data_IF_068648687224
#
_entry.id   IF_068648687224
#
_cell.length_a   1.000
_cell.length_b   1.000
_cell.length_c   1.000
_cell.angle_alpha   90.00
_cell.angle_beta   90.00
_cell.angle_gamma   90.00
#
_symmetry.space_group_name_H-M   'P 1'
#
loop_
_entity.id
_entity.type
_entity.pdbx_description
1 polymer ?
#
# COMPACT_ATOMS: atom_id res chain seq x y z
N UNK A 1 -13.09 -14.01 8.41
CA UNK A 1 -12.61 -13.30 9.87
C UNK A 1 -14.52 -13.42 10.12
N UNK A 2 -14.42 -12.20 11.19
CA UNK A 2 -15.85 -11.76 11.46
C UNK A 2 -16.02 -11.07 10.63
N UNK A 3 -17.86 -11.40 10.09
CA UNK A 3 -18.53 -10.35 9.20
C UNK A 3 -18.43 -9.28 9.29
N UNK A 4 -18.00 -8.41 10.44
CA UNK A 4 -18.06 -7.32 10.61
C UNK A 4 -16.80 -6.39 10.67
N UNK A 5 -16.08 -7.44 10.34
CA UNK A 5 -14.48 -6.99 10.27
C UNK A 5 -14.11 -6.04 9.08
N UNK A 6 -13.07 -5.20 8.82
CA UNK A 6 -12.52 -4.30 8.40
C UNK A 6 -11.13 -4.80 7.86
N UNK A 7 -10.64 -5.23 6.74
CA UNK A 7 -10.01 -5.26 6.56
C UNK A 7 -8.89 -4.15 5.90
N UNK A 8 -6.86 -3.86 6.07
CA UNK A 8 -6.40 -2.84 6.22
C UNK A 8 -5.84 -2.75 5.37
N UNK A 9 -5.08 -2.67 3.99
CA UNK A 9 -3.51 -3.21 3.23
C UNK A 9 -3.10 -1.67 2.85
N UNK A 10 -2.20 -1.46 3.77
CA UNK A 10 -0.73 -0.48 3.25
C UNK A 10 0.48 -1.25 3.14
N UNK A 11 0.79 -2.32 2.66
CA UNK A 11 1.86 -3.38 2.79
C UNK A 11 2.02 -3.02 1.00
N UNK A 12 1.45 -4.46 0.78
CA UNK A 12 1.98 -4.62 -0.89
C UNK A 12 0.48 -5.42 -2.00
N UNK A 13 0.32 -4.60 -2.48
CA UNK A 13 -0.64 -5.69 -3.13
C UNK A 13 -0.79 -7.13 -3.11
N UNK A 14 0.58 -7.79 -3.60
CA UNK A 14 0.12 -9.36 -3.64
C UNK A 14 0.78 -10.34 -2.49
N UNK A 15 0.63 -9.23 -1.34
CA UNK A 15 0.23 -9.89 0.18
C UNK A 15 -1.49 -10.38 -0.12
N UNK A 16 -2.14 -10.24 -0.90
CA UNK A 16 -3.36 -10.20 -0.26
C UNK A 16 -3.73 -11.20 -1.83
N UNK A 17 -4.84 -11.87 -2.10
CA UNK A 17 -5.40 -12.25 -3.19
C UNK A 17 -6.16 -11.60 -3.42
N UNK A 18 -6.49 -10.33 -4.22
CA UNK A 18 -7.34 -9.68 -4.76
C UNK A 18 -9.07 -10.33 -4.94
N UNK A 19 -8.73 -11.09 -5.76
CA UNK A 19 -10.02 -11.91 -6.34
C UNK A 19 -10.61 -12.34 -4.91
N UNK A 20 -10.08 -13.43 -4.10
CA UNK A 20 -10.28 -14.50 -2.97
C UNK A 20 -11.00 -12.92 -2.04
N UNK A 21 -10.41 -11.50 -1.51
CA UNK A 21 -10.80 -10.30 -1.28
C UNK A 21 -12.23 -9.75 -1.94
N UNK A 22 -12.49 -10.02 -2.85
CA UNK A 22 -13.88 -9.39 -3.63
C UNK A 22 -14.70 -10.22 -3.87
N UNK A 23 -14.28 -11.64 -3.60
CA UNK A 23 -15.34 -12.48 -3.15
C UNK A 23 -15.84 -12.43 -1.77
N UNK A 24 -14.87 -12.57 -1.12
CA UNK A 24 -15.51 -12.29 0.39
C UNK A 24 -16.25 -11.03 1.11
N UNK A 25 -16.00 -10.05 0.03
CA UNK A 25 -16.53 -8.67 0.36
C UNK A 25 -18.20 -8.91 -0.27
N UNK A 26 -18.15 -9.66 -1.38
CA UNK A 26 -19.69 -9.63 -2.19
C UNK A 26 -20.74 -10.65 -1.20
N UNK A 27 -19.82 -11.81 -0.64
CA UNK A 27 -20.75 -12.59 0.04
C UNK A 27 -20.98 -12.04 1.67
N UNK A 28 -20.58 -10.74 2.22
CA UNK A 28 -20.35 -10.29 3.60
C UNK A 28 -19.60 -11.78 4.33
N UNK A 29 -18.66 -12.28 3.61
CA UNK A 29 -18.03 -12.57 4.96
C UNK A 29 -16.98 -11.63 5.81
N UNK A 30 -16.64 -10.51 5.37
CA UNK A 30 -15.92 -9.27 6.19
C UNK A 30 -16.61 -8.18 5.95
N UNK A 31 -16.97 -7.00 6.55
CA UNK A 31 -17.70 -5.56 6.03
C UNK A 31 -17.12 -4.92 5.61
N UNK A 32 -16.06 -4.73 5.39
CA UNK A 32 -15.38 -4.01 4.24
C UNK A 32 -13.92 -4.05 4.12
N UNK A 33 -13.50 -3.31 3.45
CA UNK A 33 -11.96 -3.18 2.92
C UNK A 33 -11.16 -1.34 2.73
N UNK A 34 -10.20 -1.46 3.52
CA UNK A 34 -9.33 -0.65 3.34
C UNK A 34 -8.20 -0.49 2.09
N UNK A 35 -8.06 -0.10 1.23
CA UNK A 35 -6.80 -0.93 0.11
C UNK A 35 -5.95 0.67 -0.20
N UNK A 36 -4.77 0.30 0.20
CA UNK A 36 -3.95 1.55 -0.49
C UNK A 36 -2.72 0.96 -1.50
N UNK A 37 -3.02 -0.16 -1.56
CA UNK A 37 -1.84 -1.12 -2.43
C UNK A 37 -2.70 -1.96 -3.42
N UNK A 38 -2.46 -2.48 -4.50
CA UNK A 38 -3.06 -3.36 -5.31
C UNK A 38 -1.88 -4.82 -6.05
N UNK A 39 -2.79 -5.93 -6.28
CA UNK A 39 -1.59 -6.62 -6.93
C UNK A 39 -1.06 -5.66 -8.19
N UNK A 40 -1.56 -5.47 -9.17
CA UNK A 40 -1.41 -5.12 -10.50
C UNK A 40 -1.47 -3.66 -10.41
N UNK A 41 -1.05 -2.85 -9.96
CA UNK A 41 -0.84 -1.69 -10.06
C UNK A 41 -0.52 -0.47 -11.41
N UNK A 42 -1.13 0.44 -11.78
CA UNK A 42 -1.95 1.07 -11.11
C UNK A 42 -3.53 0.41 -11.32
N UNK A 43 -3.55 -0.46 -12.06
CA UNK A 43 -4.80 -1.07 -12.43
C UNK A 43 -5.36 -1.78 -10.99
N UNK A 44 -6.60 -1.43 -10.94
CA UNK A 44 -7.47 -1.44 -9.94
C UNK A 44 -8.94 -2.42 -10.32
N UNK A 45 -9.21 -3.20 -9.89
CA UNK A 45 -10.32 -4.64 -10.11
C UNK A 45 -11.36 -4.28 -10.30
N UNK A 46 -12.42 -3.91 -11.74
CA UNK A 46 -13.49 -3.02 -11.82
C UNK A 46 -14.65 -3.80 -10.49
N UNK A 47 -14.39 -5.06 -9.77
CA UNK A 47 -15.12 -5.65 -8.83
C UNK A 47 -15.16 -4.61 -7.29
N UNK A 48 -13.28 -3.98 -7.13
CA UNK A 48 -13.04 -3.16 -5.95
C UNK A 48 -14.04 -1.64 -5.96
N UNK A 49 -13.90 -1.24 -7.92
CA UNK A 49 -14.40 0.07 -7.93
C UNK A 49 -15.75 0.25 -7.46
N UNK A 50 -16.76 -0.28 -7.86
CA UNK A 50 -18.27 -0.49 -7.59
C UNK A 50 -18.93 -0.92 -6.38
N UNK A 51 -18.23 -0.86 -5.16
CA UNK A 51 -18.62 -1.43 -3.77
C UNK A 51 -18.50 -0.18 -3.20
N UNK A 52 -19.85 -0.38 -2.18
CA UNK A 52 -19.93 0.71 -1.22
C UNK A 52 -18.89 0.58 -0.04
N UNK A 53 -18.94 -0.93 0.24
CA UNK A 53 -18.11 -0.93 1.28
C UNK A 53 -16.89 -1.30 1.46
N UNK A 54 -15.96 -0.64 0.57
CA UNK A 54 -14.70 -0.38 0.15
C UNK A 54 -14.19 1.04 -0.18
N UNK A 55 -12.85 1.40 0.38
CA UNK A 55 -12.70 2.57 0.31
C UNK A 55 -10.94 2.11 -0.19
N UNK A 56 -10.43 2.94 -1.41
CA UNK A 56 -9.33 2.86 -2.40
C UNK A 56 -8.50 4.41 -2.42
N UNK A 57 -7.42 3.81 -2.43
CA UNK A 57 -6.41 4.72 -2.29
C UNK A 57 -5.38 4.93 -3.09
N UNK A 58 -4.67 5.72 -4.33
CA UNK A 58 -3.74 5.75 -5.36
C UNK A 58 -2.24 5.30 -4.95
N UNK A 59 -1.97 4.23 -3.43
CA UNK A 59 -0.39 4.49 -3.25
C UNK A 59 0.16 5.54 -2.32
N UNK A 60 -1.08 5.99 -1.67
CA UNK A 60 -0.28 7.17 -1.08
C UNK A 60 0.17 7.57 0.42
N UNK A 61 0.29 6.18 0.84
CA UNK A 61 1.08 5.73 2.32
C UNK A 61 2.21 6.89 2.91
N UNK A 62 3.32 7.45 1.69
CA UNK A 62 4.18 8.04 2.14
C UNK A 62 3.52 9.78 1.38
N UNK A 63 2.36 9.98 0.94
CA UNK A 63 2.18 10.92 -0.02
C UNK A 63 2.09 12.41 1.20
N UNK A 64 2.78 12.51 2.03
CA UNK A 64 3.23 14.01 3.19
C UNK A 64 4.14 14.76 2.43
N UNK A 65 4.04 15.70 2.06
CA UNK A 65 5.47 16.94 2.06
C UNK A 65 6.91 16.40 2.77
N UNK A 66 6.54 16.66 4.30
CA UNK A 66 7.54 16.35 4.83
C UNK A 66 7.98 14.97 5.00
N UNK A 67 7.13 13.96 4.89
CA UNK A 67 7.45 12.47 4.77
C UNK A 67 8.22 12.40 3.38
N UNK A 68 8.00 12.88 2.33
CA UNK A 68 8.85 12.74 1.17
C UNK A 68 10.04 14.00 0.85
N UNK A 69 10.36 14.97 1.68
CA UNK A 69 11.51 15.48 1.95
C UNK A 69 12.29 14.48 2.57
N UNK A 70 12.01 14.11 3.79
CA UNK A 70 12.72 13.40 4.98
C UNK A 70 13.49 12.30 3.72
N UNK A 71 12.37 11.40 3.01
CA UNK A 71 12.77 10.39 2.37
C UNK A 71 13.86 10.78 1.02
N UNK A 72 13.35 12.00 0.43
CA UNK A 72 14.85 12.21 -0.74
C UNK A 72 16.06 13.04 0.29
N UNK A 73 15.98 13.41 1.47
CA UNK A 73 17.58 13.73 2.19
C UNK A 73 18.09 12.51 2.15
N UNK A 74 16.87 10.98 3.16
CA UNK A 74 17.72 9.89 3.14
C UNK A 74 18.44 9.02 2.23
N UNK A 75 17.79 9.27 0.45
CA UNK A 75 18.45 8.93 -0.32
C UNK A 75 19.83 9.47 -0.66
N UNK A 76 19.45 11.08 -0.59
CA UNK A 76 20.59 11.62 -1.04
C UNK A 76 21.81 11.50 0.48
N UNK A 77 21.57 11.16 1.65
CA UNK A 77 22.50 10.99 2.51
C UNK A 77 23.17 9.51 2.13
N UNK A 78 22.36 8.75 1.42
CA UNK A 78 23.35 7.41 0.99
C UNK A 78 24.19 7.38 -0.07
N UNK A 79 24.00 8.28 -1.13
CA UNK A 79 24.48 8.53 -2.25
C UNK A 79 25.87 9.57 -1.86
N UNK A 80 25.77 10.39 -1.26
CA UNK A 80 26.78 11.36 -0.48
C UNK A 80 27.67 10.36 0.44
N UNK A 81 27.24 9.25 0.83
CA UNK A 81 28.32 8.75 1.79
C UNK A 81 29.13 7.83 1.17
N UNK A 82 28.36 7.09 0.27
CA UNK A 82 28.95 6.09 -1.09
C UNK A 82 29.71 6.89 -1.60
N UNK A 83 29.52 7.43 -2.07
CA UNK A 83 31.08 8.39 -3.14
C UNK A 83 32.01 9.12 -1.87
N UNK A 84 31.84 9.39 -1.00
CA UNK A 84 32.98 9.59 -0.06
C UNK A 84 33.85 8.28 0.35
N UNK A 85 33.53 7.40 0.16
CA UNK A 85 34.15 6.19 0.71
C UNK A 85 33.79 5.64 2.13
N UNK A 86 32.60 6.03 2.30
CA UNK A 86 31.73 5.63 3.56
C UNK A 86 30.24 4.74 3.36
N UNK A 87 30.31 3.78 4.73
CA UNK A 87 29.14 3.00 4.65
C UNK A 87 27.51 3.94 4.29
N UNK A 88 26.82 3.81 3.47
CA UNK A 88 25.43 4.01 3.24
C UNK A 88 24.99 3.95 4.84
N UNK A 89 24.11 5.16 5.21
CA UNK A 89 23.19 4.46 6.66
C UNK A 89 22.09 3.56 6.57
N UNK A 90 21.63 3.59 4.77
CA UNK A 90 20.62 2.94 4.56
C UNK A 90 20.67 1.67 3.70
N UNK A 91 22.22 0.52 4.06
CA UNK A 91 22.47 -0.69 3.53
C UNK A 91 21.00 -1.67 3.77
N UNK A 92 20.74 -2.63 2.54
CA UNK A 92 19.70 -3.14 3.06
C UNK A 92 20.03 -4.47 3.00
#
# INVERSE_FOLDING_TARGET
MKSHSILVNISRGDVIAEIDLIEALKKGDIGGAGLDVYEFEPKIPEGLLKMDNVTLFPHLGSASLEIRTEMGMMALANIVNFLNGKSPPNLV
#
